data_IF_312454336873
#
_entry.id   IF_312454336873
#
_cell.length_a   1.000
_cell.length_b   1.000
_cell.length_c   1.000
_cell.angle_alpha   90.00
_cell.angle_beta   90.00
_cell.angle_gamma   90.00
#
_symmetry.space_group_name_H-M   'P 1'
#
loop_
_entity.id
_entity.type
_entity.pdbx_description
1 polymer ?
#
# COMPACT_ATOMS: atom_id res chain seq x y z
N UNK A 1 -5.49 50.68 16.31
CA UNK A 1 -5.72 49.51 17.01
C UNK A 1 -5.14 47.98 16.08
N UNK A 2 -3.96 47.95 17.02
CA UNK A 2 -2.89 46.88 16.55
C UNK A 2 -4.24 45.33 16.71
N UNK A 3 -3.96 44.59 15.65
CA UNK A 3 -4.48 43.14 15.63
C UNK A 3 -3.96 42.33 16.36
N UNK A 4 -3.82 41.56 17.45
CA UNK A 4 -2.84 40.71 18.39
C UNK A 4 -3.49 39.91 17.34
N UNK A 5 -2.55 39.09 16.69
CA UNK A 5 -2.40 37.41 15.88
C UNK A 5 -2.60 36.90 17.35
N UNK A 6 -3.83 35.54 16.91
CA UNK A 6 -4.18 35.02 17.73
C UNK A 6 -3.17 33.42 17.54
N UNK A 7 -2.09 33.49 18.73
CA UNK A 7 -1.26 32.34 18.46
C UNK A 7 -2.21 30.69 18.55
N UNK A 8 -1.77 30.84 17.70
CA UNK A 8 -2.27 28.79 17.21
C UNK A 8 -1.34 28.23 18.57
N UNK A 9 -2.08 27.26 19.12
CA UNK A 9 -1.48 26.39 21.03
C UNK A 9 -1.02 25.95 20.22
N UNK A 10 0.94 26.10 20.87
CA UNK A 10 1.83 25.18 20.61
C UNK A 10 1.22 23.79 21.45
N UNK A 11 0.68 22.76 21.27
CA UNK A 11 0.78 21.52 21.90
C UNK A 11 1.98 21.36 22.52
N UNK A 12 2.31 20.80 23.28
CA UNK A 12 3.17 20.65 24.43
C UNK A 12 3.70 19.19 24.15
N UNK A 13 4.57 18.83 23.97
CA UNK A 13 5.06 17.81 23.54
C UNK A 13 5.35 16.58 24.70
N UNK A 14 5.02 17.26 25.85
CA UNK A 14 4.98 16.07 27.06
C UNK A 14 4.43 15.06 27.14
N UNK A 15 2.61 14.96 26.60
CA UNK A 15 1.76 14.54 26.54
C UNK A 15 1.12 13.31 25.56
N UNK A 16 2.21 13.52 24.72
CA UNK A 16 1.63 12.44 23.23
C UNK A 16 1.80 11.12 24.05
N UNK A 17 0.82 10.34 24.38
CA UNK A 17 0.62 8.80 24.32
C UNK A 17 0.58 8.13 22.64
N UNK A 18 1.79 7.99 21.94
CA UNK A 18 1.46 7.25 20.68
C UNK A 18 1.06 5.72 20.94
N UNK A 19 0.95 5.44 21.97
CA UNK A 19 0.34 3.66 21.82
C UNK A 19 -1.14 4.20 22.15
N UNK A 20 -1.91 5.00 22.85
CA UNK A 20 -3.08 5.19 22.90
C UNK A 20 -3.50 6.12 21.93
N UNK A 21 -2.97 6.15 20.91
CA UNK A 21 -3.69 7.15 19.47
C UNK A 21 -3.27 5.75 18.75
N UNK A 22 -2.59 5.15 18.45
CA UNK A 22 -2.34 3.41 17.41
C UNK A 22 -3.53 2.59 18.34
N UNK A 23 -3.50 2.44 19.22
CA UNK A 23 -4.72 1.71 19.78
C UNK A 23 -6.35 2.14 19.29
N UNK A 24 -6.64 4.01 19.89
CA UNK A 24 -7.87 4.15 19.28
C UNK A 24 -8.03 4.28 17.60
N UNK A 25 -6.73 4.14 16.81
CA UNK A 25 -7.29 4.21 15.41
C UNK A 25 -7.63 2.11 14.88
N UNK A 26 -6.86 1.64 15.51
CA UNK A 26 -7.23 0.42 15.50
C UNK A 26 -8.39 -0.21 15.77
N UNK A 27 -8.81 0.09 17.07
CA UNK A 27 -9.77 0.14 17.35
C UNK A 27 -11.32 0.28 16.43
N UNK A 28 -10.93 1.26 15.74
CA UNK A 28 -12.10 1.66 14.86
C UNK A 28 -12.51 0.97 13.66
N UNK A 29 -11.36 0.02 13.37
CA UNK A 29 -11.45 -1.25 12.29
C UNK A 29 -11.79 -0.20 10.86
N UNK A 30 -11.53 0.94 10.96
CA UNK A 30 -11.92 1.64 9.58
C UNK A 30 -10.97 1.83 8.38
N UNK A 31 -9.60 1.90 9.44
CA UNK A 31 -8.09 2.16 8.34
C UNK A 31 -8.39 3.43 7.91
N UNK A 32 -7.10 3.81 7.68
CA UNK A 32 -6.90 4.99 6.19
C UNK A 32 -8.05 5.89 5.93
N UNK A 33 -8.90 5.13 5.11
CA UNK A 33 -10.24 5.57 4.39
C UNK A 33 -11.22 5.96 5.53
N UNK A 34 -11.40 5.09 6.30
CA UNK A 34 -12.11 5.52 7.25
C UNK A 34 -12.05 7.02 8.25
N UNK A 35 -10.29 7.98 7.90
CA UNK A 35 -10.00 8.93 8.29
C UNK A 35 -10.08 9.58 7.89
N UNK A 36 -10.39 9.51 6.07
CA UNK A 36 -10.25 10.35 5.15
C UNK A 36 -11.99 10.78 4.60
N UNK A 37 -13.04 9.26 5.15
CA UNK A 37 -14.26 9.61 4.93
C UNK A 37 -14.65 10.48 5.84
N UNK A 38 -14.31 10.74 7.15
CA UNK A 38 -14.75 11.57 8.22
C UNK A 38 -14.18 12.91 8.10
N UNK A 39 -13.43 13.24 7.00
CA UNK A 39 -13.21 14.53 6.49
C UNK A 39 -11.95 15.10 7.10
N UNK A 40 -10.58 14.00 7.87
CA UNK A 40 -9.44 14.57 8.59
C UNK A 40 -9.11 15.93 7.80
N UNK A 41 -9.07 16.84 8.90
CA UNK A 41 -7.90 18.31 8.11
C UNK A 41 -6.74 18.39 8.43
N UNK A 42 -6.34 17.73 9.49
CA UNK A 42 -5.07 17.32 9.75
C UNK A 42 -4.39 15.79 9.88
N UNK A 43 -3.35 15.43 9.72
CA UNK A 43 -2.84 14.03 8.97
C UNK A 43 -2.42 13.77 10.95
N UNK A 44 -2.73 12.42 11.21
CA UNK A 44 -2.70 11.95 13.09
C UNK A 44 -0.82 11.98 13.04
N UNK A 45 -0.79 11.83 14.70
CA UNK A 45 0.93 12.13 14.49
C UNK A 45 1.37 10.81 14.63
N UNK A 46 0.75 9.52 14.66
CA UNK A 46 0.96 8.34 14.23
C UNK A 46 1.78 7.87 12.64
N UNK A 47 1.03 9.15 11.83
CA UNK A 47 1.35 8.97 10.39
C UNK A 47 2.56 9.98 10.00
N UNK A 48 3.17 10.76 11.22
CA UNK A 48 4.02 11.59 10.56
C UNK A 48 5.23 10.90 11.01
N UNK A 49 6.34 10.79 9.71
CA UNK A 49 7.63 9.99 9.92
C UNK A 49 8.55 10.66 10.45
N UNK A 50 9.31 10.50 11.38
CA UNK A 50 10.00 11.24 12.48
C UNK A 50 11.33 11.91 11.34
N UNK A 51 11.51 13.24 11.35
CA UNK A 51 12.72 13.38 10.75
C UNK A 51 14.17 12.68 11.17
N UNK A 52 14.15 11.64 10.45
CA UNK A 52 15.56 10.07 10.77
C UNK A 52 16.88 11.18 9.97
N UNK A 53 16.78 12.60 9.56
CA UNK A 53 17.85 13.11 8.67
C UNK A 53 17.97 12.28 7.05
N UNK A 54 16.97 11.37 7.27
CA UNK A 54 17.02 10.61 5.64
C UNK A 54 15.80 11.40 5.00
N UNK A 55 15.73 12.75 4.71
CA UNK A 55 14.84 12.95 4.02
C UNK A 55 15.90 13.38 2.52
N UNK A 56 15.55 12.31 1.87
CA UNK A 56 16.05 12.54 0.33
C UNK A 56 15.78 13.84 -0.22
N UNK A 57 16.43 14.51 -0.58
CA UNK A 57 16.58 15.89 -1.08
C UNK A 57 15.40 15.21 -2.65
N UNK A 58 14.57 16.29 -2.94
CA UNK A 58 14.18 15.71 -4.40
C UNK A 58 15.26 15.63 -5.55
N UNK A 59 15.66 14.33 -5.93
CA UNK A 59 16.29 14.33 -6.81
C UNK A 59 15.90 15.65 -7.99
N UNK A 60 16.58 16.15 -8.49
CA UNK A 60 16.94 17.37 -9.34
C UNK A 60 16.09 16.50 -10.57
N UNK A 61 15.05 17.06 -11.73
CA UNK A 61 14.30 16.75 -12.78
C UNK A 61 15.31 16.74 -13.91
N UNK A 62 16.73 16.53 -13.27
CA UNK A 62 18.05 16.29 -14.59
C UNK A 62 18.46 15.16 -14.83
N UNK A 63 17.63 14.23 -13.80
CA UNK A 63 17.93 12.89 -14.23
C UNK A 63 17.05 12.18 -15.11
N UNK A 64 17.52 11.66 -16.11
CA UNK A 64 16.81 10.54 -16.79
C UNK A 64 17.12 9.08 -16.35
N UNK A 65 16.06 8.94 -14.93
CA UNK A 65 16.04 7.62 -14.90
C UNK A 65 14.85 6.74 -15.64
N UNK A 66 15.64 5.68 -16.54
CA UNK A 66 14.32 4.88 -16.99
C UNK A 66 14.31 3.80 -16.43
N UNK A 67 13.54 3.50 -15.73
CA UNK A 67 13.08 1.81 -15.34
C UNK A 67 13.04 0.78 -16.22
N UNK A 68 14.06 0.06 -16.29
CA UNK A 68 14.19 -0.97 -17.33
C UNK A 68 12.79 -1.48 -18.29
N UNK A 69 12.03 -1.57 -19.12
CA UNK A 69 11.05 -2.36 -20.03
C UNK A 69 11.74 -3.74 -20.64
N UNK A 70 10.70 -4.55 -20.46
CA UNK A 70 10.67 -5.54 -21.33
C UNK A 70 10.09 -6.36 -21.82
N UNK A 71 10.34 -6.89 -22.84
CA UNK A 71 9.08 -7.16 -23.99
C UNK A 71 9.07 -8.64 -24.15
N UNK A 72 8.33 -9.21 -23.23
CA UNK A 72 8.48 -10.89 -23.64
C UNK A 72 7.43 -11.55 -24.45
N UNK A 73 7.23 -10.89 -25.73
CA UNK A 73 6.68 -11.39 -27.18
C UNK A 73 7.72 -12.52 -26.93
N UNK A 74 7.22 -13.55 -27.37
CA UNK A 74 7.68 -14.43 -28.13
C UNK A 74 8.39 -15.59 -27.86
N UNK A 75 8.61 -15.47 -26.31
CA UNK A 75 9.11 -15.99 -25.47
C UNK A 75 9.29 -17.66 -25.36
N UNK A 76 8.14 -17.76 -25.34
CA UNK A 76 7.65 -19.43 -25.71
C UNK A 76 7.67 -19.92 -27.57
N UNK A 77 7.94 -18.76 -27.90
CA UNK A 77 8.15 -19.41 -29.65
C UNK A 77 9.45 -19.60 -30.37
N UNK A 78 10.11 -18.79 -29.85
CA UNK A 78 11.33 -18.96 -30.24
C UNK A 78 13.09 -18.89 -29.47
N UNK A 79 14.00 -20.33 -29.42
CA UNK A 79 14.63 -20.44 -27.83
C UNK A 79 15.79 -19.09 -27.99
N UNK A 80 16.17 -18.44 -29.27
CA UNK A 80 16.89 -17.11 -29.16
C UNK A 80 16.38 -16.23 -28.55
N UNK A 81 15.08 -15.95 -28.62
CA UNK A 81 14.11 -14.70 -28.05
C UNK A 81 14.53 -15.52 -26.10
N UNK A 82 13.55 -16.35 -26.18
CA UNK A 82 13.67 -16.62 -24.93
C UNK A 82 15.17 -16.40 -23.81
N UNK A 83 16.08 -16.58 -25.03
CA UNK A 83 17.79 -16.64 -24.23
C UNK A 83 17.82 -14.82 -24.00
N UNK A 84 17.54 -14.42 -25.02
CA UNK A 84 17.93 -12.93 -25.19
C UNK A 84 16.66 -11.87 -23.91
N UNK A 85 15.40 -12.52 -23.73
CA UNK A 85 14.61 -11.95 -22.18
C UNK A 85 15.11 -12.35 -21.08
N UNK A 86 15.88 -13.68 -21.25
CA UNK A 86 16.51 -14.35 -19.60
C UNK A 86 17.35 -13.44 -19.33
N UNK A 87 18.61 -13.13 -20.34
CA UNK A 87 19.27 -12.80 -20.24
C UNK A 87 18.99 -11.01 -19.54
N UNK A 88 18.23 -10.11 -20.84
CA UNK A 88 17.28 -8.62 -20.05
C UNK A 88 17.03 -8.97 -18.36
N UNK A 89 16.27 -10.05 -18.10
CA UNK A 89 15.42 -9.85 -16.98
C UNK A 89 16.61 -10.26 -16.03
N UNK A 90 17.46 -11.07 -16.36
CA UNK A 90 19.04 -11.12 -14.86
C UNK A 90 19.62 -9.93 -14.64
N UNK A 91 19.99 -9.40 -15.97
CA UNK A 91 20.67 -7.69 -16.23
C UNK A 91 19.79 -6.71 -15.81
N UNK A 92 18.95 -6.87 -15.69
CA UNK A 92 17.60 -5.64 -14.80
C UNK A 92 17.68 -6.05 -13.15
N UNK A 93 17.55 -7.54 -13.00
CA UNK A 93 17.49 -7.81 -11.55
C UNK A 93 18.61 -7.43 -10.48
N UNK A 94 19.73 -7.42 -11.05
CA UNK A 94 21.06 -7.95 -10.62
C UNK A 94 21.28 -6.03 -10.95
N UNK A 95 21.22 -5.33 -11.85
CA UNK A 95 21.43 -3.53 -11.72
C UNK A 95 20.29 -2.77 -10.98
N UNK A 96 19.24 -3.28 -11.25
CA UNK A 96 17.99 -2.19 -10.79
C UNK A 96 17.03 -2.86 -9.77
N UNK A 97 17.21 -4.29 -9.48
CA UNK A 97 16.15 -4.92 -8.86
C UNK A 97 14.77 -5.07 -8.99
N UNK A 98 14.49 -4.01 -9.89
CA UNK A 98 13.06 -3.88 -10.51
C UNK A 98 12.98 -3.68 -11.94
N UNK A 99 12.05 -3.84 -12.65
CA UNK A 99 11.67 -4.00 -14.48
C UNK A 99 10.12 -4.22 -14.36
N UNK A 100 9.49 -3.63 -15.58
CA UNK A 100 8.63 -3.54 -15.78
C UNK A 100 8.26 -4.55 -17.28
N UNK A 101 7.32 -5.43 -17.53
CA UNK A 101 6.84 -6.31 -18.39
C UNK A 101 5.65 -5.88 -19.08
N UNK A 102 6.37 -6.13 -20.25
CA UNK A 102 5.29 -5.76 -21.32
C UNK A 102 5.05 -7.22 -22.14
N UNK A 103 4.08 -7.25 -23.12
CA UNK A 103 3.32 -8.34 -23.94
C UNK A 103 3.34 -9.93 -22.91
N UNK A 104 2.93 -9.87 -21.57
CA UNK A 104 3.26 -10.52 -20.48
C UNK A 104 1.96 -11.92 -20.63
N UNK A 105 1.14 -11.59 -21.68
CA UNK A 105 -0.31 -12.54 -21.84
C UNK A 105 -1.26 -12.76 -21.10
N UNK A 106 -1.37 -12.00 -19.58
CA UNK A 106 -2.06 -11.45 -19.02
C UNK A 106 -3.67 -10.62 -19.80
N UNK A 107 -4.73 -10.94 -20.06
CA UNK A 107 -5.53 -10.24 -20.65
C UNK A 107 -5.87 -9.00 -20.23
N UNK A 108 -6.08 -7.67 -20.92
CA UNK A 108 -6.17 -6.71 -19.96
C UNK A 108 -7.36 -6.12 -19.50
N UNK A 109 -8.69 -6.80 -20.08
CA UNK A 109 -9.85 -7.25 -19.17
C UNK A 109 -9.41 -7.74 -17.53
N UNK A 110 -8.51 -8.24 -17.52
CA UNK A 110 -8.62 -9.18 -15.85
C UNK A 110 -8.35 -8.43 -15.42
N UNK A 111 -6.81 -7.97 -15.66
CA UNK A 111 -5.93 -6.86 -15.00
C UNK A 111 -7.02 -5.20 -14.38
N UNK A 112 -7.83 -5.13 -15.44
CA UNK A 112 -9.15 -4.19 -15.45
C UNK A 112 -9.93 -4.34 -14.25
N UNK A 113 -10.68 -5.58 -13.58
CA UNK A 113 -11.32 -6.47 -13.52
C UNK A 113 -10.72 -6.47 -11.63
N UNK A 114 -9.60 -6.94 -11.42
CA UNK A 114 -8.75 -7.12 -10.22
C UNK A 114 -8.73 -5.68 -9.72
N UNK A 115 -8.70 -4.69 -10.64
CA UNK A 115 -8.03 -2.71 -10.13
C UNK A 115 -10.08 -2.53 -9.02
N UNK A 116 -10.78 -3.12 -10.10
CA UNK A 116 -12.12 -2.52 -10.03
C UNK A 116 -12.61 -3.57 -8.60
N UNK A 117 -11.99 -5.05 -8.37
CA UNK A 117 -12.88 -5.44 -7.32
C UNK A 117 -12.36 -4.91 -6.15
N UNK A 118 -10.70 -4.49 -6.09
CA UNK A 118 -10.17 -3.98 -5.02
C UNK A 118 -10.76 -2.57 -4.93
N UNK A 119 -10.99 -1.99 -5.78
CA UNK A 119 -11.37 -0.67 -5.53
C UNK A 119 -12.96 -0.81 -5.19
N UNK A 120 -14.02 -1.93 -5.46
CA UNK A 120 -15.66 -2.47 -4.81
C UNK A 120 -15.23 -2.10 -3.31
N UNK A 121 -14.31 -3.56 -3.08
CA UNK A 121 -13.69 -4.12 -1.69
C UNK A 121 -13.70 -2.58 -0.66
N UNK A 122 -12.65 -1.70 -0.89
CA UNK A 122 -12.81 -0.48 -0.60
C UNK A 122 -13.77 0.91 0.00
N UNK A 123 -14.84 0.37 -1.20
CA UNK A 123 -15.62 1.64 -1.19
C UNK A 123 -16.97 1.02 -0.12
N UNK A 124 -16.96 -0.75 0.22
CA UNK A 124 -17.93 -0.99 1.19
C UNK A 124 -18.15 -0.18 2.58
N UNK A 125 -19.36 -0.06 2.64
CA UNK A 125 -19.69 0.05 4.83
C UNK A 125 -18.47 -0.18 5.43
N UNK A 126 -18.41 0.99 6.02
CA UNK A 126 -17.18 0.36 7.34
C UNK A 126 -17.63 -1.51 7.98
N UNK A 127 -18.89 -1.09 8.21
CA UNK A 127 -19.41 -2.22 9.19
C UNK A 127 -18.99 -4.07 8.47
N UNK A 128 -19.02 -3.55 6.48
CA UNK A 128 -18.89 -5.05 6.09
C UNK A 128 -17.64 -5.16 6.28
N UNK A 129 -16.77 -4.02 5.92
CA UNK A 129 -15.01 -4.22 5.80
C UNK A 129 -14.52 -4.42 7.51
N UNK A 130 -15.31 -4.17 8.34
CA UNK A 130 -14.94 -4.39 9.99
C UNK A 130 -14.96 -5.95 9.86
N UNK A 131 -15.80 -6.87 9.64
CA UNK A 131 -15.84 -8.17 9.54
C UNK A 131 -14.37 -8.67 8.77
N UNK A 132 -13.66 -8.29 8.21
CA UNK A 132 -12.62 -8.92 7.30
C UNK A 132 -11.18 -8.10 8.28
N UNK A 133 -11.45 -7.23 8.80
CA UNK A 133 -10.28 -6.20 9.93
C UNK A 133 -9.62 -7.64 10.92
N UNK A 134 -8.40 -7.69 10.67
CA UNK A 134 -7.21 -8.96 10.94
C UNK A 134 -6.18 -8.39 11.99
N UNK A 135 -5.22 -8.27 12.48
CA UNK A 135 -3.91 -8.79 13.28
C UNK A 135 -3.46 -9.97 13.01
N UNK A 136 -4.48 -11.16 12.80
CA UNK A 136 -4.16 -12.28 12.67
C UNK A 136 -3.25 -12.57 11.30
N UNK A 137 -2.00 -13.03 11.62
CA UNK A 137 -1.15 -13.64 10.22
C UNK A 137 -1.22 -14.71 9.72
N UNK A 138 -2.39 -15.30 10.39
CA UNK A 138 -2.40 -16.79 10.05
C UNK A 138 -4.06 -16.85 9.12
N UNK A 139 -4.55 -16.05 9.62
CA UNK A 139 -5.87 -15.59 8.33
C UNK A 139 -5.63 -15.77 6.76
N UNK A 140 -6.14 -16.32 6.34
CA UNK A 140 -5.60 -15.85 4.43
C UNK A 140 -6.40 -15.43 3.10
N UNK A 141 -7.37 -14.82 4.34
CA UNK A 141 -7.99 -13.13 3.62
C UNK A 141 -8.09 -12.48 4.96
N UNK A 142 -7.82 -11.02 4.33
CA UNK A 142 -8.13 -10.08 5.34
C UNK A 142 -8.44 -8.72 4.89
N UNK A 143 -8.47 -7.99 6.25
CA UNK A 143 -8.12 -6.08 5.78
C UNK A 143 -7.41 -5.99 7.34
N UNK A 144 -6.20 -4.63 6.51
CA UNK A 144 -5.62 -3.71 7.58
C UNK A 144 -5.65 -2.59 7.51
N UNK A 145 -5.15 -1.87 7.88
CA UNK A 145 -3.86 -0.73 7.84
C UNK A 145 -2.68 -0.71 8.42
N UNK A 146 -1.55 -1.21 8.36
CA UNK A 146 -0.65 -1.03 8.55
C UNK A 146 -0.03 -2.69 8.94
N UNK A 147 0.66 -3.73 8.47
CA UNK A 147 0.75 -5.11 8.82
C UNK A 147 1.56 -4.94 10.41
N UNK A 148 2.36 -4.02 10.78
CA UNK A 148 3.39 -3.92 11.93
C UNK A 148 2.90 -2.49 12.35
N UNK A 149 1.44 -2.30 12.90
CA UNK A 149 1.29 -1.08 13.22
C UNK A 149 1.83 -0.47 14.77
N UNK A 150 2.15 -1.54 15.45
CA UNK A 150 2.71 -1.41 17.20
C UNK A 150 3.87 -1.49 17.07
N UNK A 151 4.70 -2.24 15.98
CA UNK A 151 5.77 -2.22 16.16
C UNK A 151 6.66 -0.82 15.39
N UNK A 152 6.34 -1.11 13.92
CA UNK A 152 6.79 -0.06 13.45
C UNK A 152 6.94 1.58 13.87
N UNK A 153 8.38 2.15 13.66
CA UNK A 153 8.60 3.46 14.38
C UNK A 153 7.31 4.57 13.57
N UNK A 154 7.09 4.35 12.62
CA UNK A 154 5.55 5.57 12.08
C UNK A 154 4.75 4.53 10.98
N UNK A 155 3.80 4.86 11.06
CA UNK A 155 2.47 3.75 10.18
C UNK A 155 2.40 4.91 8.89
N UNK A 156 2.09 3.57 7.69
CA UNK A 156 1.55 4.40 6.40
C UNK A 156 0.73 4.60 5.91
N UNK A 157 0.13 5.84 5.63
CA UNK A 157 -0.96 5.84 5.19
C UNK A 157 -1.46 5.02 4.06
N UNK A 158 -2.12 3.96 4.30
CA UNK A 158 -2.22 2.96 3.48
C UNK A 158 -3.37 2.25 4.09
N UNK A 159 -4.25 1.30 3.26
CA UNK A 159 -4.88 0.35 3.76
C UNK A 159 -4.66 -0.84 2.89
N UNK A 160 -5.08 -2.29 3.59
CA UNK A 160 -4.32 -3.42 2.85
C UNK A 160 -5.41 -4.34 2.50
N UNK A 161 -6.02 -4.63 2.09
CA UNK A 161 -7.25 -6.49 1.28
C UNK A 161 -6.10 -6.89 1.04
N UNK A 162 -6.16 -8.81 1.50
CA UNK A 162 -4.80 -9.26 0.86
C UNK A 162 -5.69 -11.31 1.56
N UNK A 163 -5.44 -11.53 0.20
CA UNK A 163 -6.06 -13.09 0.25
C UNK A 163 -4.80 -13.80 -0.52
N UNK A 164 -4.35 -14.25 0.49
CA UNK A 164 -3.17 -15.69 0.71
C UNK A 164 -3.81 -16.92 -0.14
N UNK A 165 -3.03 -16.93 -1.62
CA UNK A 165 -3.96 -18.19 -2.19
C UNK A 165 -3.02 -19.02 -2.45
N UNK A 166 -1.78 -19.50 -1.72
CA UNK A 166 -0.71 -20.58 -1.52
C UNK A 166 -0.34 -20.70 -0.31
N UNK A 167 0.26 -21.95 0.40
CA UNK A 167 0.19 -22.80 -0.45
C UNK A 167 -1.09 -23.76 -0.86
N UNK A 168 -2.20 -23.92 -0.19
CA UNK A 168 -3.34 -24.43 -0.16
C UNK A 168 -4.13 -23.06 -1.01
N UNK A 169 -5.26 -23.80 -2.42
CA UNK A 169 -6.17 -23.37 -2.47
C UNK A 169 -6.98 -22.67 -1.45
N UNK A 170 -7.22 -20.87 -1.81
CA UNK A 170 -8.51 -20.52 -1.01
C UNK A 170 -9.73 -21.07 -1.37
N UNK A 171 -10.34 -20.88 -0.33
CA UNK A 171 -12.02 -21.21 -0.41
C UNK A 171 -12.47 -19.89 -0.93
N UNK A 172 -13.29 -19.90 -2.33
CA UNK A 172 -13.67 -19.01 -2.61
C UNK A 172 -14.87 -18.11 -1.90
N UNK A 173 -15.48 -19.17 -1.17
CA UNK A 173 -16.80 -18.55 -0.30
C UNK A 173 -16.08 -17.99 1.13
N UNK A 174 -14.59 -17.45 1.34
CA UNK A 174 -14.37 -17.42 1.81
C UNK A 174 -14.02 -15.25 1.91
N UNK A 175 -13.48 -15.14 0.58
CA UNK A 175 -13.89 -13.90 -0.15
C UNK A 175 -14.81 -12.79 0.33
N UNK A 176 -14.44 -11.70 0.14
CA UNK A 176 -16.01 -10.81 0.19
C UNK A 176 -16.75 -10.95 -1.21
N UNK A 177 -17.92 -10.87 -1.03
CA UNK A 177 -19.03 -11.00 -1.66
C UNK A 177 -19.18 -9.76 -3.22
N UNK A 178 -18.18 -8.88 -3.46
CA UNK A 178 -17.89 -7.81 -3.74
C UNK A 178 -16.64 -8.28 -4.75
N UNK A 179 -15.99 -9.52 -4.08
CA UNK A 179 -14.73 -10.22 -4.92
C UNK A 179 -15.09 -11.34 -5.80
#
# INVERSE_FOLDING_TARGET
MASEAQQVPVINTSDYDRQKELKLFDDTKAGVKGLVDQGVTRIPRIFITPSDGRVTKPVSDDVDIAIPVIDIEGVDKNVNVRKRIVEEIRDASETWGFFQLLNHDIPLNVMDEIIDVVRRFHEQPQEVKAEYYTRDRLKKVGFHSNFDLYEAPATNWRDTFFANMAPDYLDPETLPVVC
#
